data_IF_847064289493
#
_entry.id   IF_847064289493
#
_cell.length_a   1.000
_cell.length_b   1.000
_cell.length_c   1.000
_cell.angle_alpha   90.00
_cell.angle_beta   90.00
_cell.angle_gamma   90.00
#
_symmetry.space_group_name_H-M   'P 1'
#
loop_
_entity.id
_entity.type
_entity.pdbx_description
1 polymer ?
#
# COMPACT_ATOMS: atom_id res chain seq x y z
N UNK A 1 -23.61 13.24 29.69
CA UNK A 1 -24.02 12.31 29.39
C UNK A 1 -22.52 11.96 29.83
N UNK A 2 -22.76 10.20 30.88
CA UNK A 2 -21.87 9.91 31.22
C UNK A 2 -20.88 9.35 30.56
N UNK A 3 -19.85 9.10 30.09
CA UNK A 3 -18.83 8.52 29.39
C UNK A 3 -18.47 7.28 30.25
N UNK A 4 -18.64 5.75 29.48
CA UNK A 4 -18.40 4.43 29.87
C UNK A 4 -17.32 4.14 29.03
N UNK A 5 -16.10 3.70 29.43
CA UNK A 5 -15.42 3.26 28.70
C UNK A 5 -15.22 1.27 29.21
N UNK A 6 -14.72 0.47 28.26
CA UNK A 6 -14.64 -0.93 28.78
C UNK A 6 -13.37 -1.17 28.08
N UNK A 7 -12.86 -1.84 29.32
CA UNK A 7 -11.39 -2.79 29.10
C UNK A 7 -11.68 -3.83 29.00
N UNK A 8 -11.30 -5.72 28.12
CA UNK A 8 -11.46 -6.86 27.79
C UNK A 8 -9.29 -6.62 27.95
N UNK A 9 -8.94 -7.20 29.26
CA UNK A 9 -7.89 -8.07 29.14
C UNK A 9 -8.04 -9.21 29.12
N UNK A 10 -7.02 -9.65 28.60
CA UNK A 10 -6.22 -11.01 29.11
C UNK A 10 -5.30 -10.88 30.39
N UNK A 11 -4.85 -12.29 31.15
CA UNK A 11 -3.61 -12.26 32.09
C UNK A 11 -2.41 -12.67 30.97
N UNK A 12 -1.54 -11.67 31.05
CA UNK A 12 -0.33 -11.80 30.61
C UNK A 12 0.74 -12.30 31.01
N UNK A 13 0.13 -12.91 32.18
CA UNK A 13 1.19 -13.78 33.37
C UNK A 13 2.14 -14.65 32.42
N UNK A 14 3.83 -14.60 32.41
CA UNK A 14 4.44 -15.28 31.55
C UNK A 14 4.53 -15.23 30.14
N UNK A 15 4.09 -14.00 29.49
CA UNK A 15 3.60 -14.11 27.77
C UNK A 15 2.79 -14.76 27.32
N UNK A 16 2.03 -15.48 28.64
CA UNK A 16 0.54 -16.23 27.72
C UNK A 16 -0.62 -15.07 27.66
N UNK A 17 -1.07 -15.14 26.67
CA UNK A 17 -2.49 -14.51 26.38
C UNK A 17 -3.75 -15.53 26.48
N UNK A 18 -4.89 -15.14 27.15
CA UNK A 18 -6.05 -15.19 27.33
C UNK A 18 -6.17 -16.00 26.06
N UNK A 19 -6.84 -17.44 26.13
CA UNK A 19 -7.76 -18.12 24.78
C UNK A 19 -8.85 -17.72 24.68
N UNK A 20 -9.22 -17.47 23.72
CA UNK A 20 -10.47 -17.45 23.42
C UNK A 20 -11.18 -18.52 22.04
N UNK A 21 -11.51 -19.10 22.18
CA UNK A 21 -11.79 -20.53 21.35
C UNK A 21 -13.40 -20.53 21.52
N UNK A 22 -14.02 -20.50 19.81
CA UNK A 22 -15.31 -20.96 19.70
C UNK A 22 -15.26 -22.41 18.76
N UNK A 23 -17.03 -22.77 19.03
CA UNK A 23 -17.22 -23.77 18.49
C UNK A 23 -16.78 -24.12 16.76
N UNK A 24 -16.13 -25.08 16.34
CA UNK A 24 -15.26 -25.24 14.84
C UNK A 24 -16.34 -24.81 14.19
N UNK A 25 -17.68 -24.53 14.09
CA UNK A 25 -19.00 -24.10 13.28
C UNK A 25 -19.20 -23.78 12.52
N UNK A 26 -19.37 -23.50 10.78
CA UNK A 26 -19.37 -23.02 9.88
C UNK A 26 -20.30 -21.60 9.92
N UNK A 27 -21.16 -21.31 10.73
CA UNK A 27 -22.58 -20.76 11.29
C UNK A 27 -21.84 -19.71 11.57
N UNK A 28 -21.40 -19.22 12.61
CA UNK A 28 -20.53 -17.94 13.18
C UNK A 28 -19.85 -16.68 11.99
N UNK A 29 -20.58 -16.72 10.57
CA UNK A 29 -20.04 -15.41 9.32
C UNK A 29 -21.14 -14.47 10.15
N UNK A 30 -20.70 -13.49 10.06
CA UNK A 30 -21.15 -12.32 10.60
C UNK A 30 -21.52 -12.00 12.17
N UNK A 31 -20.92 -13.06 12.95
CA UNK A 31 -21.17 -12.98 13.90
C UNK A 31 -20.10 -12.49 14.66
N UNK A 32 -19.83 -11.68 15.80
CA UNK A 32 -18.86 -10.75 16.56
C UNK A 32 -18.65 -11.02 17.71
N UNK A 33 -17.75 -10.87 18.36
CA UNK A 33 -17.33 -11.29 19.85
C UNK A 33 -17.43 -9.89 20.59
N UNK A 34 -17.34 -9.10 19.81
CA UNK A 34 -17.84 -7.39 20.78
C UNK A 34 -18.46 -6.93 19.86
N UNK A 35 -19.69 -6.09 20.38
CA UNK A 35 -20.77 -5.32 19.73
C UNK A 35 -20.23 -3.84 20.44
N UNK A 36 -19.94 -3.16 19.80
CA UNK A 36 -20.25 -1.48 20.23
C UNK A 36 -20.93 -0.65 19.31
N UNK A 37 -22.67 -0.48 20.23
CA UNK A 37 -23.74 0.40 19.74
C UNK A 37 -23.18 1.62 19.67
N UNK A 38 -23.67 2.37 18.17
CA UNK A 38 -23.55 3.42 17.69
C UNK A 38 -23.83 4.84 18.67
N UNK A 39 -24.22 4.65 19.74
CA UNK A 39 -24.67 5.79 20.90
C UNK A 39 -23.63 5.34 21.77
N UNK A 40 -22.41 4.47 21.95
CA UNK A 40 -21.27 4.59 22.53
C UNK A 40 -20.50 5.79 22.28
N UNK A 41 -19.73 6.56 23.42
CA UNK A 41 -19.16 7.43 23.74
C UNK A 41 -17.68 6.93 23.84
N UNK A 42 -17.16 6.42 24.74
CA UNK A 42 -16.24 5.92 25.60
C UNK A 42 -14.88 5.06 24.61
N UNK A 43 -14.24 4.50 25.52
CA UNK A 43 -12.98 4.27 25.07
C UNK A 43 -13.31 2.50 25.19
N UNK A 44 -12.95 1.94 24.02
CA UNK A 44 -12.94 0.28 23.70
C UNK A 44 -11.50 -0.70 23.60
N UNK A 45 -10.99 -0.91 24.87
CA UNK A 45 -9.60 -1.33 24.95
C UNK A 45 -9.48 -3.01 24.88
N UNK A 46 -9.06 -3.55 23.87
CA UNK A 46 -8.84 -5.01 24.12
C UNK A 46 -7.66 -5.52 24.12
N UNK A 47 -7.20 -6.10 24.63
CA UNK A 47 -5.57 -6.55 24.83
C UNK A 47 -5.11 -7.83 25.46
N UNK A 48 -3.91 -8.52 25.45
CA UNK A 48 -3.87 -9.59 25.67
C UNK A 48 -4.53 -10.93 25.51
N UNK A 49 -5.35 -10.84 24.51
CA UNK A 49 -6.04 -12.18 23.96
C UNK A 49 -5.14 -12.82 22.58
N UNK A 50 -5.43 -14.69 22.74
CA UNK A 50 -4.94 -15.20 21.87
C UNK A 50 -6.61 -16.40 21.46
N UNK A 51 -7.41 -15.40 19.70
CA UNK A 51 -8.14 -15.86 19.48
C UNK A 51 -7.63 -17.44 18.34
N UNK A 52 -8.50 -18.19 18.62
CA UNK A 52 -7.94 -19.26 17.57
C UNK A 52 -9.40 -19.98 17.87
N UNK A 53 -9.56 -21.13 16.19
CA UNK A 53 -10.45 -21.54 16.28
C UNK A 53 -11.95 -20.81 16.01
N UNK A 54 -12.26 -19.25 15.90
CA UNK A 54 -12.92 -18.33 15.78
C UNK A 54 -13.29 -18.26 14.63
N UNK A 55 -14.36 -18.34 13.50
CA UNK A 55 -14.04 -18.16 12.29
C UNK A 55 -15.02 -17.01 12.01
N UNK A 56 -15.36 -16.03 12.85
CA UNK A 56 -16.21 -15.20 13.14
C UNK A 56 -15.56 -13.74 12.92
N UNK A 57 -16.09 -12.81 13.68
CA UNK A 57 -15.32 -11.06 13.39
C UNK A 57 -15.25 -10.53 15.01
N UNK A 58 -14.06 -10.40 15.56
CA UNK A 58 -13.46 -10.25 16.82
C UNK A 58 -14.27 -8.90 17.18
N UNK A 59 -14.31 -7.23 17.00
CA UNK A 59 -14.74 -6.16 16.99
C UNK A 59 -15.79 -5.76 15.74
N UNK A 60 -16.92 -5.88 16.27
CA UNK A 60 -17.67 -4.47 15.46
C UNK A 60 -17.96 -3.31 16.24
N UNK A 61 -17.97 -2.06 15.64
CA UNK A 61 -17.60 -0.60 15.92
C UNK A 61 -18.65 0.25 15.11
N UNK A 62 -20.00 0.46 16.09
CA UNK A 62 -20.48 1.38 15.28
C UNK A 62 -20.43 2.71 15.87
N UNK A 63 -20.19 2.87 17.17
CA UNK A 63 -20.13 3.76 18.03
C UNK A 63 -18.71 3.73 18.61
N UNK A 64 -18.39 4.28 19.66
CA UNK A 64 -17.54 4.97 20.67
C UNK A 64 -16.46 5.66 20.01
N UNK A 65 -15.47 6.25 20.95
CA UNK A 65 -14.63 7.66 20.64
C UNK A 65 -13.19 6.52 20.25
N UNK A 66 -12.76 5.87 21.03
CA UNK A 66 -11.69 5.18 20.40
C UNK A 66 -11.72 3.42 20.57
N UNK A 67 -11.17 2.37 19.71
CA UNK A 67 -11.26 1.25 19.63
C UNK A 67 -9.69 1.01 19.96
N UNK A 68 -9.48 -0.11 20.87
CA UNK A 68 -8.00 -0.08 20.78
C UNK A 68 -7.90 -1.51 20.68
N UNK A 69 -7.06 -1.77 19.85
CA UNK A 69 -6.23 -3.74 20.36
C UNK A 69 -4.95 -3.47 20.31
N UNK A 70 -4.70 -4.47 21.95
CA UNK A 70 -3.19 -4.95 21.57
C UNK A 70 -2.47 -5.67 22.04
N UNK A 71 -1.46 -5.86 21.88
CA UNK A 71 -0.47 -7.66 21.91
C UNK A 71 -1.51 -8.91 21.93
N UNK A 72 -2.27 -8.77 20.60
CA UNK A 72 -3.45 -9.74 20.56
C UNK A 72 -2.72 -10.65 19.46
N UNK A 73 -3.72 -11.91 19.62
CA UNK A 73 -2.93 -12.74 18.06
C UNK A 73 -4.41 -13.17 18.07
N UNK A 74 -4.61 -13.57 16.56
CA UNK A 74 -5.61 -13.75 15.71
C UNK A 74 -5.48 -14.28 14.48
N UNK A 75 -5.98 -16.12 15.17
CA UNK A 75 -6.02 -16.66 14.30
C UNK A 75 -7.28 -17.52 13.50
N UNK A 76 -7.23 -17.30 12.14
CA UNK A 76 -8.18 -18.09 11.03
C UNK A 76 -9.32 -17.02 10.87
N UNK A 77 -9.98 -15.98 12.05
CA UNK A 77 -11.11 -15.40 11.92
C UNK A 77 -10.53 -14.00 12.59
N UNK A 78 -11.61 -13.14 13.00
CA UNK A 78 -11.62 -11.89 14.10
C UNK A 78 -11.11 -10.60 13.30
N UNK A 79 -11.61 -10.50 11.86
CA UNK A 79 -12.08 -9.44 11.40
C UNK A 79 -12.88 -7.80 12.40
N UNK A 80 -11.99 -7.04 12.47
CA UNK A 80 -12.21 -5.68 13.29
C UNK A 80 -12.77 -4.90 12.19
N UNK A 81 -14.57 -4.46 12.48
CA UNK A 81 -15.15 -3.70 11.79
C UNK A 81 -14.98 -2.43 12.25
N UNK A 82 -14.23 -1.30 11.95
CA UNK A 82 -14.33 -0.03 12.11
C UNK A 82 -15.43 1.00 11.39
N UNK A 83 -16.72 1.34 12.03
CA UNK A 83 -17.73 2.42 11.52
C UNK A 83 -18.06 3.46 12.48
N UNK A 84 -17.23 3.62 12.78
CA UNK A 84 -17.14 5.39 14.04
C UNK A 84 -16.28 6.32 13.35
N UNK A 85 -16.74 7.57 13.40
CA UNK A 85 -15.95 9.17 13.28
C UNK A 85 -14.60 9.10 14.50
N UNK A 86 -14.63 8.06 15.39
CA UNK A 86 -13.72 7.91 16.50
C UNK A 86 -12.27 6.85 15.83
N UNK A 87 -11.44 6.72 16.90
CA UNK A 87 -10.10 6.10 16.02
C UNK A 87 -10.28 4.85 16.15
N UNK A 88 -9.69 4.44 15.39
CA UNK A 88 -9.23 2.39 15.35
C UNK A 88 -7.21 2.98 15.44
N UNK A 89 -6.92 1.92 16.70
CA UNK A 89 -5.84 1.86 17.41
C UNK A 89 -5.00 0.55 17.06
N UNK A 90 -3.91 -0.46 16.71
CA UNK A 90 -3.92 -1.83 16.90
C UNK A 90 -2.38 -1.63 16.57
N UNK A 91 -1.66 -2.03 17.86
CA UNK A 91 -0.63 -2.13 18.21
C UNK A 91 -0.37 -3.38 18.94
N UNK A 92 0.97 -3.65 18.07
CA UNK A 92 1.53 -5.13 18.51
C UNK A 92 0.76 -6.63 18.50
N UNK A 93 0.01 -6.56 17.08
CA UNK A 93 -0.39 -7.51 17.15
C UNK A 93 -0.22 -8.66 15.83
N UNK A 94 -0.95 -9.25 15.89
CA UNK A 94 -0.69 -10.97 14.78
C UNK A 94 -2.02 -11.36 14.24
N UNK A 95 -2.30 -10.86 12.90
CA UNK A 95 -3.28 -11.30 12.25
C UNK A 95 -3.05 -12.72 11.66
N UNK A 96 -3.14 -13.79 11.62
CA UNK A 96 -2.74 -14.81 10.57
C UNK A 96 -4.18 -15.31 10.48
N UNK A 97 -4.24 -15.61 8.76
CA UNK A 97 -5.36 -15.89 8.23
C UNK A 97 -4.84 -17.93 8.19
N UNK A 98 -6.26 -18.33 7.66
CA UNK A 98 -6.41 -19.88 7.43
C UNK A 98 -5.57 -20.63 6.44
N UNK A 99 -4.49 -19.35 5.63
CA UNK A 99 -3.45 -20.54 4.88
C UNK A 99 -4.33 -20.03 3.52
N UNK A 100 -3.74 -19.62 2.49
CA UNK A 100 -4.05 -19.24 0.76
C UNK A 100 -4.49 -19.61 0.00
N UNK A 101 -5.45 -20.67 0.65
CA UNK A 101 -6.69 -21.49 0.06
C UNK A 101 -7.30 -21.54 0.51
N UNK A 102 -7.89 -21.13 1.84
CA UNK A 102 -9.42 -20.25 2.33
C UNK A 102 -9.16 -19.25 2.35
N UNK A 103 -9.94 -18.73 1.85
CA UNK A 103 -10.52 -17.11 1.28
C UNK A 103 -10.94 -16.59 2.74
N UNK A 104 -10.61 -15.68 3.30
CA UNK A 104 -11.07 -14.83 4.84
C UNK A 104 -11.83 -13.23 4.35
N UNK A 105 -12.72 -13.29 5.10
CA UNK A 105 -12.86 -11.88 5.18
C UNK A 105 -11.54 -11.05 5.79
N UNK A 106 -11.41 -9.21 5.31
CA UNK A 106 -10.06 -8.33 6.34
C UNK A 106 -10.21 -8.74 7.30
N UNK A 107 -8.95 -8.19 7.83
CA UNK A 107 -8.47 -8.34 9.28
C UNK A 107 -8.92 -7.27 9.77
N UNK A 108 -8.97 -6.04 8.79
CA UNK A 108 -9.09 -4.92 9.76
C UNK A 108 -9.85 -4.24 8.20
N UNK A 109 -11.49 -4.00 8.50
CA UNK A 109 -12.83 -3.10 7.74
C UNK A 109 -12.90 -1.35 8.36
N UNK A 110 -12.40 -0.60 7.62
CA UNK A 110 -13.00 0.48 8.41
C UNK A 110 -13.83 1.39 7.42
N UNK A 111 -14.86 2.39 7.77
CA UNK A 111 -15.42 3.00 6.57
C UNK A 111 -15.74 4.41 7.85
N UNK A 112 -15.35 4.68 8.50
CA UNK A 112 -15.11 5.96 8.75
C UNK A 112 -14.41 6.18 10.24
N UNK A 113 -13.96 7.31 10.58
CA UNK A 113 -13.16 7.69 11.17
C UNK A 113 -11.86 7.76 11.04
N UNK A 114 -10.58 7.29 11.81
CA UNK A 114 -9.48 7.19 11.60
C UNK A 114 -8.79 6.01 12.11
N UNK A 115 -7.60 5.33 11.28
CA UNK A 115 -6.58 3.63 11.51
C UNK A 115 -5.57 4.53 11.72
N UNK A 116 -5.20 3.56 13.08
CA UNK A 116 -3.39 3.40 13.01
C UNK A 116 -2.93 2.15 13.28
N UNK A 117 -1.99 1.88 13.01
CA UNK A 117 -1.32 0.08 13.08
C UNK A 117 0.22 0.36 13.15
N UNK A 118 0.51 -0.52 14.43
CA UNK A 118 1.61 -0.13 14.97
C UNK A 118 2.20 -1.67 15.14
N UNK A 119 3.32 -2.19 14.82
CA UNK A 119 4.50 -2.73 15.27
C UNK A 119 3.86 -4.24 15.00
N UNK A 120 2.68 -4.26 13.85
CA UNK A 120 1.67 -5.29 13.92
C UNK A 120 1.87 -6.16 12.91
N UNK A 121 1.86 -7.56 12.99
CA UNK A 121 2.08 -8.73 11.51
C UNK A 121 0.87 -9.33 10.94
N UNK A 122 0.71 -9.11 9.37
CA UNK A 122 -0.69 -9.65 8.68
C UNK A 122 -0.13 -10.51 7.73
N UNK A 123 -0.59 -12.07 8.10
CA UNK A 123 0.39 -13.04 7.52
C UNK A 123 -1.08 -14.16 7.05
N UNK A 124 -0.49 -15.20 6.01
CA UNK A 124 -0.95 -16.19 5.57
C UNK A 124 -3.09 -16.13 5.22
N UNK A 125 -3.12 -14.89 5.23
CA UNK A 125 -4.43 -14.07 4.57
C UNK A 125 -4.45 -14.37 3.09
N UNK A 126 -5.62 -14.94 2.59
CA UNK A 126 -6.34 -14.97 1.51
C UNK A 126 -7.17 -14.31 1.04
N UNK A 127 -7.09 -13.20 -0.01
CA UNK A 127 -8.39 -12.17 -0.04
C UNK A 127 -8.96 -12.68 -1.47
N UNK A 128 -10.33 -12.79 -1.47
CA UNK A 128 -11.11 -13.40 -2.94
C UNK A 128 -10.94 -11.93 -3.75
N UNK A 129 -10.60 -10.86 -3.68
CA UNK A 129 -10.65 -9.83 -4.67
C UNK A 129 -11.11 -8.29 -4.36
N UNK A 130 -12.15 -7.49 -5.10
CA UNK A 130 -12.41 -6.00 -4.81
C UNK A 130 -13.02 -6.20 -3.32
N UNK A 131 -12.59 -4.76 -2.48
CA UNK A 131 -12.47 -4.57 -1.17
C UNK A 131 -12.59 -5.69 0.05
N UNK A 132 -11.42 -6.46 -0.25
CA UNK A 132 -10.91 -7.03 0.41
C UNK A 132 -9.10 -7.11 0.50
N UNK A 133 -8.29 -7.37 1.67
CA UNK A 133 -7.25 -7.43 1.82
C UNK A 133 -7.20 -7.21 3.20
N UNK A 134 -5.59 -6.95 3.72
CA UNK A 134 -5.67 -6.91 5.29
C UNK A 134 -6.10 -5.61 5.97
N UNK A 135 -5.85 -4.60 5.59
CA UNK A 135 -6.25 -3.00 5.90
C UNK A 135 -6.94 -2.93 4.87
N UNK A 136 -8.38 -2.72 5.22
CA UNK A 136 -9.31 -1.85 4.19
C UNK A 136 -9.85 -0.37 4.58
N UNK A 137 -10.05 0.58 3.70
CA UNK A 137 -10.65 1.90 4.45
C UNK A 137 -11.10 2.31 3.34
N UNK A 138 -12.34 2.59 3.83
CA UNK A 138 -13.55 2.90 2.82
C UNK A 138 -14.77 3.96 3.12
N UNK A 139 -15.72 4.30 2.47
CA UNK A 139 -16.37 5.23 3.14
C UNK A 139 -16.32 6.31 3.24
N UNK A 140 -16.15 7.08 5.04
CA UNK A 140 -15.74 8.54 5.05
C UNK A 140 -14.16 8.64 6.37
N UNK A 141 -13.71 7.38 6.05
CA UNK A 141 -12.44 7.45 6.96
C UNK A 141 -11.15 8.32 6.05
N UNK A 142 -11.05 9.06 7.25
CA UNK A 142 -10.37 10.42 6.68
C UNK A 142 -8.81 10.24 7.00
N UNK A 143 -7.56 9.11 7.46
CA UNK A 143 -6.71 9.22 7.83
C UNK A 143 -6.38 7.27 8.04
N UNK A 144 -5.53 7.18 7.32
CA UNK A 144 -4.81 5.74 7.88
C UNK A 144 -3.38 5.36 7.90
N UNK A 145 -2.30 5.53 8.99
CA UNK A 145 -1.38 5.12 9.44
C UNK A 145 -1.03 3.82 9.38
N UNK A 146 -0.09 3.24 8.86
CA UNK A 146 0.69 2.08 9.13
C UNK A 146 2.34 2.39 9.36
N UNK A 147 2.47 1.71 10.31
CA UNK A 147 3.90 2.09 11.22
C UNK A 147 4.66 0.53 11.40
N UNK A 148 5.53 0.67 11.27
CA UNK A 148 6.41 -0.69 11.22
C UNK A 148 5.66 -2.11 11.63
N UNK A 149 4.78 -2.13 10.34
CA UNK A 149 4.37 -3.42 10.15
C UNK A 149 4.98 -4.25 8.86
N UNK A 150 4.46 -5.88 9.25
CA UNK A 150 5.27 -6.54 7.95
C UNK A 150 3.65 -7.46 7.14
N UNK A 151 3.39 -7.27 6.17
CA UNK A 151 2.33 -8.06 5.53
C UNK A 151 3.68 -9.16 4.54
N UNK A 152 3.26 -10.21 5.28
CA UNK A 152 3.97 -11.45 4.70
C UNK A 152 3.25 -12.37 4.47
N UNK A 153 3.88 -13.25 3.49
CA UNK A 153 2.76 -14.58 2.61
C UNK A 153 1.17 -14.29 3.11
N UNK A 154 1.12 -13.72 2.36
CA UNK A 154 -0.40 -12.72 1.99
C UNK A 154 -0.27 -13.50 0.24
N UNK A 155 -1.82 -13.65 0.05
CA UNK A 155 -2.41 -13.93 -1.12
C UNK A 155 -3.70 -13.09 -1.75
N UNK A 156 -3.33 -12.41 -2.69
CA UNK A 156 -4.24 -11.04 -2.79
C UNK A 156 -4.61 -11.49 -4.32
N UNK A 157 -5.99 -11.70 -4.59
CA UNK A 157 -6.37 -11.89 -5.88
C UNK A 157 -7.52 -10.68 -6.35
N UNK A 158 -7.56 -10.54 -7.99
CA UNK A 158 -7.56 -9.03 -8.63
C UNK A 158 -8.54 -8.25 -7.73
N UNK A 159 -8.46 -6.86 -7.39
CA UNK A 159 -8.68 -6.19 -6.93
C UNK A 159 -8.92 -5.52 -5.37
N UNK A 160 -7.99 -6.79 -4.63
CA UNK A 160 -7.38 -6.78 -3.31
C UNK A 160 -6.27 -6.14 -3.12
N UNK A 161 -5.76 -5.56 -1.63
CA UNK A 161 -4.50 -5.38 -1.31
C UNK A 161 -3.82 -5.60 -0.16
N UNK A 162 -2.69 -5.70 -0.03
CA UNK A 162 -2.55 -5.55 1.73
C UNK A 162 -2.74 -3.97 2.56
N UNK A 163 -2.67 -3.18 1.99
CA UNK A 163 -3.68 -1.93 2.22
C UNK A 163 -4.05 -1.28 1.01
N UNK A 164 -5.71 -1.36 1.78
CA UNK A 164 -6.08 -0.79 0.29
C UNK A 164 -7.10 0.41 0.63
N UNK A 165 -7.16 1.42 0.33
CA UNK A 165 -8.19 2.91 0.45
C UNK A 165 -8.36 2.68 -0.87
N UNK A 166 -9.83 3.21 -0.78
CA UNK A 166 -10.84 3.31 -1.84
C UNK A 166 -11.79 4.44 -1.64
N UNK A 167 -11.81 5.38 -0.85
CA UNK A 167 -12.35 6.47 -0.56
C UNK A 167 -11.61 7.50 -0.45
N UNK A 168 -12.18 8.76 -1.48
CA UNK A 168 -11.02 9.80 -1.80
C UNK A 168 -11.50 11.25 -0.61
N UNK A 169 -11.78 10.96 0.34
CA UNK A 169 -11.93 11.24 1.86
C UNK A 169 -11.10 11.38 2.67
N UNK A 170 -9.85 9.99 2.35
CA UNK A 170 -8.83 10.16 3.10
C UNK A 170 -7.97 10.84 3.04
N UNK A 171 -7.94 11.93 3.24
CA UNK A 171 -6.50 12.84 2.84
C UNK A 171 -5.20 12.57 3.73
N UNK A 172 -5.39 11.59 4.00
CA UNK A 172 -3.51 11.20 4.52
C UNK A 172 -3.82 9.71 4.77
N UNK A 173 -2.93 9.39 4.25
CA UNK A 173 -2.66 7.30 4.14
C UNK A 173 -0.88 7.84 4.12
N UNK A 174 -0.34 7.31 5.15
CA UNK A 174 0.94 7.33 5.94
C UNK A 174 1.69 5.84 6.13
N UNK A 175 2.13 5.39 5.52
CA UNK A 175 3.26 4.14 5.50
C UNK A 175 4.49 4.44 6.12
N UNK A 176 5.17 4.07 7.19
CA UNK A 176 6.52 4.32 7.97
C UNK A 176 7.16 3.44 8.24
N UNK A 177 8.47 3.68 9.12
CA UNK A 177 8.78 2.78 9.97
C UNK A 177 10.53 3.39 10.13
N UNK A 178 11.30 3.15 10.40
CA UNK A 178 12.47 3.31 11.20
C UNK A 178 13.65 2.82 10.15
N UNK A 179 14.73 3.23 10.18
CA UNK A 179 16.02 2.89 9.61
C UNK A 179 16.43 1.47 10.65
N UNK A 180 15.80 1.39 11.71
CA UNK A 180 16.30 -0.02 12.55
C UNK A 180 14.62 -0.68 12.78
N UNK A 181 13.93 -0.90 12.05
CA UNK A 181 12.68 -1.28 11.60
C UNK A 181 12.18 -0.67 10.65
N UNK A 182 11.79 -1.12 9.69
CA UNK A 182 11.22 -0.89 8.61
C UNK A 182 9.86 -1.57 8.32
N UNK A 183 8.96 -1.23 7.42
CA UNK A 183 7.67 -1.66 7.01
C UNK A 183 7.60 -2.81 5.78
N UNK A 184 6.82 -3.77 5.88
CA UNK A 184 7.35 -4.93 5.13
C UNK A 184 6.17 -5.20 4.16
N UNK A 185 6.47 -5.43 2.99
CA UNK A 185 5.32 -6.31 2.41
C UNK A 185 6.21 -6.87 1.62
N UNK A 186 5.71 -7.99 1.22
CA UNK A 186 6.73 -9.12 1.20
C UNK A 186 5.66 -9.97 -0.04
N UNK A 187 6.04 -10.82 -0.83
CA UNK A 187 5.04 -11.40 -1.80
C UNK A 187 5.28 -13.05 -1.40
N UNK A 188 4.66 -14.32 -1.86
CA UNK A 188 5.13 -14.99 -1.84
C UNK A 188 6.10 -15.74 -3.02
N UNK A 189 6.46 -16.80 -2.66
CA UNK A 189 7.70 -17.39 -3.49
C UNK A 189 7.28 -17.70 -5.05
N UNK A 190 8.48 -17.72 -6.16
CA UNK A 190 8.04 -17.68 -7.62
C UNK A 190 6.82 -18.40 -7.87
N UNK A 191 6.58 -19.74 -7.13
CA UNK A 191 5.10 -20.33 -7.50
C UNK A 191 3.89 -20.07 -7.20
N UNK A 192 3.62 -18.70 -6.23
CA UNK A 192 2.03 -18.07 -6.37
C UNK A 192 2.04 -17.09 -6.48
N UNK A 193 2.37 -16.07 -7.85
CA UNK A 193 2.08 -15.09 -7.84
C UNK A 193 0.91 -14.58 -7.52
N UNK A 194 1.12 -12.99 -7.22
CA UNK A 194 0.01 -11.81 -7.09
C UNK A 194 -0.12 -11.65 -7.74
N UNK A 195 -2.36 -11.58 -7.86
CA UNK A 195 -3.04 -10.57 -8.42
C UNK A 195 -3.64 -9.47 -8.16
N UNK A 196 -3.53 -9.12 -7.12
CA UNK A 196 -3.96 -7.93 -6.59
C UNK A 196 -2.55 -7.07 -5.76
N UNK A 197 -2.69 -6.31 -5.09
CA UNK A 197 -1.39 -5.19 -4.93
C UNK A 197 -0.79 -5.76 -3.07
N UNK A 198 0.23 -4.57 -3.34
CA UNK A 198 0.87 -4.56 -1.68
C UNK A 198 -0.09 -3.12 -1.37
N UNK A 199 0.35 -2.23 -1.87
CA UNK A 199 -0.93 -1.03 -1.37
C UNK A 199 -1.44 -0.88 -3.28
N UNK A 200 -2.69 -0.09 -2.42
CA UNK A 200 -3.91 0.35 -3.43
C UNK A 200 -5.10 1.77 -3.45
N UNK A 201 -4.02 2.81 -3.69
CA UNK A 201 -5.02 3.74 -2.77
C UNK A 201 -5.48 4.88 -3.42
N UNK A 202 -6.47 5.31 -3.55
CA UNK A 202 -7.16 7.22 -4.29
C UNK A 202 -7.07 8.31 -2.48
N UNK A 203 -6.04 8.20 -2.20
CA UNK A 203 -6.08 9.07 -0.77
C UNK A 203 -5.30 10.06 -1.85
N UNK A 204 -5.40 11.31 -1.17
CA UNK A 204 -4.90 12.84 -1.83
C UNK A 204 -3.82 13.14 -1.74
N UNK A 205 -3.29 12.53 -0.17
CA UNK A 205 -1.78 12.59 0.35
C UNK A 205 -1.64 11.15 0.44
N UNK A 206 -0.50 10.72 -0.14
CA UNK A 206 0.38 9.75 0.03
C UNK A 206 1.71 9.49 0.61
N UNK A 207 2.23 8.97 2.00
CA UNK A 207 3.70 9.61 2.69
C UNK A 207 4.35 8.10 3.14
N UNK A 208 4.98 7.45 2.29
CA UNK A 208 5.83 5.74 2.83
C UNK A 208 7.16 6.42 2.92
N UNK A 209 8.09 5.91 3.88
CA UNK A 209 8.94 5.84 4.44
C UNK A 209 9.13 4.87 5.04
N UNK A 210 10.39 4.49 4.65
CA UNK A 210 11.14 3.43 5.59
C UNK A 210 11.00 1.99 5.02
N UNK A 211 10.45 1.73 3.98
CA UNK A 211 9.90 0.68 3.77
C UNK A 211 10.16 -0.19 2.58
N UNK A 212 9.94 -1.51 2.34
CA UNK A 212 10.50 -2.37 1.59
C UNK A 212 9.64 -3.22 1.18
N UNK A 213 10.05 -3.73 -0.07
CA UNK A 213 8.51 -4.27 -1.13
C UNK A 213 10.08 -4.96 -1.93
N UNK A 214 9.36 -6.23 -1.73
CA UNK A 214 10.41 -7.38 -1.73
C UNK A 214 9.25 -8.63 -2.50
N UNK A 215 10.17 -9.34 -3.46
CA UNK A 215 10.47 -10.73 -4.02
C UNK A 215 9.00 -11.10 -4.02
N UNK A 216 8.49 -10.47 -5.45
CA UNK A 216 6.96 -10.88 -5.55
C UNK A 216 7.05 -10.85 -7.31
N UNK A 217 6.13 -12.48 -7.45
CA UNK A 217 5.75 -12.16 -8.62
C UNK A 217 4.64 -11.45 -9.12
N UNK A 218 3.82 -10.37 -9.87
CA UNK A 218 2.93 -10.11 -10.01
C UNK A 218 2.06 -10.52 -11.55
N UNK A 219 0.68 -10.68 -11.20
CA UNK A 219 -0.22 -11.21 -12.90
C UNK A 219 -1.66 -10.33 -13.04
N UNK A 220 -2.26 -10.32 -14.16
CA UNK A 220 -3.12 -9.50 -14.21
C UNK A 220 -3.03 -8.24 -13.90
N UNK A 221 -3.44 -7.51 -12.99
CA UNK A 221 -3.38 -6.04 -12.68
C UNK A 221 -2.76 -5.35 -11.28
N UNK A 222 -1.90 -6.60 -10.61
CA UNK A 222 -1.58 -6.52 -9.59
C UNK A 222 -0.61 -5.48 -9.35
N UNK A 223 0.54 -4.76 -8.53
CA UNK A 223 1.45 -4.26 -8.20
C UNK A 223 1.83 -4.00 -7.06
N UNK A 224 3.29 -3.33 -6.53
CA UNK A 224 3.82 -3.53 -5.35
C UNK A 224 2.76 -1.88 -5.29
N UNK A 225 2.91 -0.59 -5.65
CA UNK A 225 2.01 0.42 -5.70
C UNK A 225 0.98 0.71 -6.59
N UNK A 226 -0.31 0.86 -6.37
CA UNK A 226 -0.89 1.43 -7.65
C UNK A 226 -2.29 2.95 -6.60
N UNK A 227 -1.83 3.80 -7.72
CA UNK A 227 -2.13 4.90 -7.14
C UNK A 227 -3.07 5.69 -7.86
N UNK A 228 -4.45 5.79 -7.70
CA UNK A 228 -5.36 6.22 -8.84
C UNK A 228 -6.35 7.37 -8.34
N UNK A 229 -5.76 8.87 -8.47
CA UNK A 229 -5.99 9.91 -7.45
C UNK A 229 -6.12 10.85 -8.79
N UNK A 230 -8.13 11.07 -8.26
CA UNK A 230 -8.14 12.24 -9.67
C UNK A 230 -8.21 13.51 -8.51
N UNK A 231 -8.19 13.97 -7.29
CA UNK A 231 -7.56 15.20 -7.01
C UNK A 231 -6.59 15.62 -6.99
N UNK A 232 -6.60 17.18 -6.45
CA UNK A 232 -5.14 17.35 -6.30
C UNK A 232 -4.09 16.56 -5.05
N UNK A 233 -2.92 16.52 -5.38
CA UNK A 233 -2.00 15.01 -4.57
C UNK A 233 -0.95 15.46 -4.43
N UNK A 234 -0.58 14.56 -3.11
CA UNK A 234 1.09 14.82 -3.18
C UNK A 234 1.16 13.43 -2.62
N UNK A 235 2.37 12.89 -2.94
CA UNK A 235 3.07 11.51 -3.24
C UNK A 235 4.16 12.23 -2.56
N UNK A 236 4.73 11.22 -1.32
CA UNK A 236 6.11 11.16 -1.16
C UNK A 236 6.99 9.50 -0.82
N UNK A 237 7.63 9.21 -1.58
CA UNK A 237 8.38 7.97 -1.28
C UNK A 237 9.86 8.29 -0.62
N UNK A 238 10.06 7.99 0.54
CA UNK A 238 11.69 8.11 1.05
C UNK A 238 11.95 7.10 1.72
N UNK A 239 13.53 7.02 1.43
CA UNK A 239 14.00 5.82 1.98
C UNK A 239 13.35 3.73 2.01
N UNK A 240 12.97 4.50 0.28
CA UNK A 240 11.89 2.93 -0.11
C UNK A 240 12.90 1.91 -0.61
N UNK A 241 12.77 0.56 -0.47
CA UNK A 241 13.20 -0.57 -1.54
C UNK A 241 12.41 -1.21 -2.00
N UNK A 242 12.63 -1.51 -3.55
CA UNK A 242 11.83 -2.07 -4.17
C UNK A 242 13.29 -3.22 -4.93
N UNK A 243 12.59 -4.31 -4.36
CA UNK A 243 14.02 -5.53 -4.61
C UNK A 243 12.89 -6.65 -5.24
N UNK A 244 13.41 -7.38 -6.30
CA UNK A 244 13.05 -8.50 -6.70
C UNK A 244 11.60 -8.45 -7.25
N UNK A 245 11.27 -7.66 -7.76
CA UNK A 245 9.64 -7.29 -7.96
C UNK A 245 9.21 -7.37 -9.73
N UNK A 246 8.44 -8.81 -10.04
CA UNK A 246 8.29 -8.87 -11.03
C UNK A 246 7.11 -9.15 -11.08
N UNK A 247 6.58 -8.67 -13.13
CA UNK A 247 5.49 -8.77 -13.80
C UNK A 247 5.23 -9.63 -15.16
N UNK A 248 4.46 -10.49 -15.29
CA UNK A 248 4.13 -10.81 -16.46
C UNK A 248 2.75 -10.25 -16.94
N UNK A 249 2.23 -9.57 -16.49
CA UNK A 249 0.87 -9.16 -16.96
C UNK A 249 0.56 -8.21 -18.64
N UNK A 250 0.09 -8.77 -19.08
CA UNK A 250 -0.58 -8.16 -20.78
C UNK A 250 -0.96 -6.98 -20.67
N UNK A 251 -1.12 -6.38 -19.63
CA UNK A 251 -1.51 -4.96 -19.64
C UNK A 251 -1.28 -3.86 -18.19
N UNK A 252 -0.10 -4.45 -17.68
CA UNK A 252 0.29 -3.33 -16.84
C UNK A 252 1.70 -2.81 -17.50
N UNK A 253 2.02 -2.07 -16.94
CA UNK A 253 3.08 -0.58 -17.15
C UNK A 253 3.90 -0.83 -16.59
N UNK A 254 3.90 -1.20 -14.86
CA UNK A 254 5.10 -1.60 -14.39
C UNK A 254 4.69 -2.35 -13.33
N UNK A 255 5.92 -2.64 -12.32
CA UNK A 255 6.09 -3.71 -11.66
C UNK A 255 6.48 -3.48 -10.31
N UNK A 256 6.90 -1.81 -10.21
CA UNK A 256 6.71 -1.43 -8.98
C UNK A 256 6.03 -0.02 -8.29
N UNK A 257 5.97 0.21 -9.38
CA UNK A 257 4.64 1.60 -9.01
C UNK A 257 3.91 1.98 -10.30
N UNK A 258 2.83 1.81 -10.26
CA UNK A 258 1.83 2.62 -11.10
C UNK A 258 1.07 3.87 -10.40
N UNK A 259 1.15 5.02 -10.80
CA UNK A 259 0.46 5.97 -10.29
C UNK A 259 -0.48 6.77 -11.30
N UNK A 260 -1.32 6.89 -11.59
CA UNK A 260 -2.27 7.77 -12.05
C UNK A 260 -2.72 9.03 -11.31
N UNK A 261 -1.97 10.21 -11.79
CA UNK A 261 -2.47 11.77 -11.12
C UNK A 261 -3.52 12.51 -11.75
N UNK A 262 -3.53 13.12 -10.98
CA UNK A 262 -4.91 14.29 -12.17
C UNK A 262 -4.03 15.67 -12.30
N UNK A 263 -3.97 15.67 -13.56
CA UNK A 263 -3.29 17.02 -14.51
C UNK A 263 -4.06 18.01 -13.79
N UNK A 264 -5.43 17.83 -14.14
CA UNK A 264 -6.66 18.96 -13.81
C UNK A 264 -6.57 19.62 -12.66
N UNK A 265 -6.35 19.14 -11.65
CA UNK A 265 -5.49 19.45 -9.88
C UNK A 265 -4.34 19.65 -9.71
N UNK A 266 -3.95 19.26 -10.04
CA UNK A 266 -2.41 19.18 -10.05
C UNK A 266 -1.89 18.21 -9.41
N UNK A 267 -0.34 17.97 -9.25
CA UNK A 267 0.23 16.56 -8.39
C UNK A 267 1.65 17.12 -7.74
N UNK A 268 1.93 16.50 -6.95
CA UNK A 268 3.59 16.18 -6.64
C UNK A 268 4.02 15.13 -6.41
N UNK A 269 4.45 14.15 -7.12
CA UNK A 269 5.49 13.00 -6.96
C UNK A 269 6.85 13.44 -6.63
N UNK A 270 6.94 12.53 -5.45
CA UNK A 270 8.96 12.85 -4.61
C UNK A 270 8.95 11.39 -4.44
N UNK A 271 10.36 10.82 -5.19
CA UNK A 271 10.99 9.47 -4.57
C UNK A 271 12.28 10.29 -3.91
N UNK A 272 13.09 9.81 -3.03
CA UNK A 272 14.38 10.70 -2.34
C UNK A 272 14.83 9.19 -1.50
N UNK A 273 15.59 9.03 -1.92
CA UNK A 273 16.32 8.06 -1.28
C UNK A 273 15.74 6.77 -1.46
N UNK A 274 15.34 6.46 -2.32
CA UNK A 274 15.13 5.36 -2.95
C UNK A 274 15.54 3.93 -3.80
N UNK A 275 15.76 2.98 -3.54
CA UNK A 275 16.15 1.78 -4.25
C UNK A 275 15.46 0.90 -5.16
N UNK A 276 15.30 1.21 -6.40
CA UNK A 276 14.66 0.00 -7.43
C UNK A 276 15.96 -0.62 -7.93
N UNK A 277 15.79 -1.89 -7.66
CA UNK A 277 16.70 -2.86 -7.88
C UNK A 277 15.93 -4.15 -8.19
N UNK A 278 16.27 -4.58 -9.72
CA UNK A 278 15.81 -5.77 -10.22
C UNK A 278 14.16 -6.17 -10.10
N UNK A 279 13.81 -4.79 -10.63
CA UNK A 279 12.58 -4.68 -10.93
C UNK A 279 12.33 -4.96 -12.30
N UNK A 280 11.36 -6.34 -12.38
CA UNK A 280 11.33 -6.82 -13.96
C UNK A 280 9.99 -7.35 -14.55
N UNK A 281 9.88 -6.54 -15.51
CA UNK A 281 8.71 -6.55 -16.53
C UNK A 281 8.77 -7.34 -17.56
N UNK A 282 8.17 -8.44 -17.70
CA UNK A 282 8.32 -9.39 -18.81
C UNK A 282 6.60 -9.89 -19.81
N UNK A 283 5.91 -9.09 -19.48
CA UNK A 283 4.11 -8.61 -20.28
C UNK A 283 4.57 -8.40 -21.75
N UNK A 284 3.24 -8.98 -22.31
CA UNK A 284 3.41 -8.92 -23.84
C UNK A 284 3.04 -6.91 -24.66
N UNK A 285 3.14 -5.93 -23.54
CA UNK A 285 3.25 -4.69 -24.02
C UNK A 285 4.65 -4.39 -24.40
N UNK A 286 5.14 -4.17 -25.61
CA UNK A 286 6.26 -3.64 -25.76
C UNK A 286 6.39 -2.32 -25.88
N UNK A 287 5.46 -1.55 -25.60
CA UNK A 287 5.46 0.06 -25.98
C UNK A 287 5.45 0.80 -24.10
N UNK A 288 5.55 -0.14 -23.14
CA UNK A 288 5.14 0.73 -21.84
C UNK A 288 5.72 -0.41 -20.58
N UNK A 289 6.09 -1.22 -20.66
CA UNK A 289 6.64 -2.20 -19.61
C UNK A 289 8.04 -1.63 -18.64
N UNK A 290 8.08 -1.21 -17.67
CA UNK A 290 8.72 -0.56 -16.89
C UNK A 290 9.09 -0.70 -15.57
N UNK A 291 9.65 0.08 -14.60
CA UNK A 291 9.86 -0.24 -13.32
C UNK A 291 8.71 0.64 -12.63
N UNK A 292 8.66 2.26 -12.85
CA UNK A 292 8.03 3.24 -12.24
C UNK A 292 7.34 3.82 -13.43
N UNK A 293 6.12 3.39 -13.34
CA UNK A 293 5.01 4.62 -14.08
C UNK A 293 4.39 5.72 -13.73
N UNK A 294 3.70 6.51 -13.83
CA UNK A 294 3.71 8.16 -13.58
C UNK A 294 2.82 8.49 -14.60
N UNK A 295 1.67 8.54 -14.81
CA UNK A 295 0.54 9.24 -15.69
C UNK A 295 -0.26 10.15 -15.16
N UNK A 296 -0.98 11.09 -16.08
CA UNK A 296 -1.89 12.02 -16.36
C UNK A 296 -2.42 12.27 -17.47
N UNK A 297 -3.62 12.50 -17.63
CA UNK A 297 -4.65 13.18 -18.45
C UNK A 297 -3.73 14.09 -18.63
N UNK A 298 -4.30 14.71 -20.79
CA UNK A 298 -3.70 16.21 -20.59
C UNK A 298 -5.16 17.05 -20.24
N UNK A 299 -4.44 18.47 -19.80
CA UNK A 299 -5.36 19.46 -19.20
C UNK A 299 -4.67 20.74 -19.64
N UNK A 300 -5.19 21.75 -20.06
CA UNK A 300 -4.95 23.18 -20.51
C UNK A 300 -5.07 24.28 -18.78
N UNK A 301 -5.36 23.52 -17.76
CA UNK A 301 -5.23 24.07 -16.56
C UNK A 301 -4.08 24.40 -15.79
N UNK A 302 -3.76 25.50 -15.69
CA UNK A 302 -2.65 26.13 -15.34
C UNK A 302 -2.24 25.90 -13.80
N UNK A 303 -2.71 24.40 -13.29
CA UNK A 303 -2.63 23.70 -12.22
C UNK A 303 -0.77 23.21 -11.94
N UNK A 304 -0.33 22.97 -10.86
CA UNK A 304 1.28 22.53 -10.65
C UNK A 304 1.15 21.39 -10.48
N UNK A 305 2.25 21.20 -11.17
CA UNK A 305 2.94 19.67 -11.52
C UNK A 305 3.74 19.66 -11.66
N UNK A 306 4.59 18.71 -10.38
CA UNK A 306 5.70 18.38 -10.13
C UNK A 306 6.22 16.81 -10.34
N UNK A 307 7.44 16.35 -10.46
CA UNK A 307 7.51 15.01 -10.51
C UNK A 307 9.30 15.56 -10.20
N UNK A 308 9.76 14.72 -9.13
CA UNK A 308 11.12 14.97 -8.55
C UNK A 308 11.41 13.51 -8.13
N UNK A 309 13.09 13.33 -8.32
CA UNK A 309 13.50 11.76 -8.24
C UNK A 309 15.24 12.05 -7.17
N UNK A 310 15.85 12.23 -6.56
CA UNK A 310 16.43 12.60 -5.94
C UNK A 310 17.33 11.12 -5.11
N UNK A 311 19.15 11.25 -5.15
CA UNK A 311 19.04 10.32 -4.80
C UNK A 311 18.86 8.86 -5.28
N UNK A 312 17.89 8.95 -5.40
CA UNK A 312 17.59 7.30 -6.16
C UNK A 312 18.58 6.47 -7.02
N UNK A 313 18.42 5.37 -6.46
CA UNK A 313 19.33 4.00 -6.80
C UNK A 313 18.54 3.23 -7.73
N UNK A 314 18.55 2.73 -9.70
CA UNK A 314 17.87 2.19 -10.28
C UNK A 314 18.74 1.89 -11.05
N UNK A 315 19.27 -0.03 -10.60
CA UNK A 315 19.98 -1.00 -11.06
C UNK A 315 18.98 -1.97 -11.46
N UNK A 316 19.40 -2.72 -12.68
CA UNK A 316 19.25 -4.03 -12.95
C UNK A 316 17.56 -4.29 -13.48
N UNK A 317 16.91 -3.51 -14.28
CA UNK A 317 15.17 -2.79 -13.74
C UNK A 317 15.48 -3.48 -15.33
N UNK A 318 14.64 -4.43 -15.73
CA UNK A 318 14.39 -4.81 -17.13
C UNK A 318 12.48 -4.72 -17.66
N UNK A 319 12.66 -3.79 -18.71
CA UNK A 319 11.32 -3.27 -19.13
C UNK A 319 11.31 -3.95 -20.78
N UNK A 320 9.79 -4.40 -21.53
CA UNK A 320 9.75 -4.54 -22.83
C UNK A 320 9.61 -3.48 -23.38
N UNK A 321 9.59 -2.11 -22.65
CA UNK A 321 9.58 -1.12 -23.77
C UNK A 321 10.77 -0.34 -23.17
N UNK A 322 10.32 0.83 -22.80
CA UNK A 322 11.56 1.74 -22.06
C UNK A 322 12.11 1.30 -20.94
N UNK A 323 13.40 1.62 -20.40
CA UNK A 323 14.22 0.41 -19.61
C UNK A 323 13.73 0.83 -18.22
N UNK A 324 13.28 1.92 -17.09
CA UNK A 324 13.29 2.02 -15.84
C UNK A 324 11.80 2.88 -15.51
N UNK A 325 11.89 4.04 -15.95
CA UNK A 325 10.93 5.49 -15.54
C UNK A 325 10.48 5.31 -16.76
N UNK A 326 8.91 5.62 -17.00
CA UNK A 326 8.02 6.16 -17.66
C UNK A 326 7.18 7.28 -16.94
N UNK A 327 7.74 8.53 -17.98
CA UNK A 327 6.58 9.69 -17.07
C UNK A 327 5.61 10.37 -18.35
N UNK A 328 4.69 9.85 -18.26
CA UNK A 328 3.47 10.31 -19.04
C UNK A 328 2.60 11.39 -19.05
N UNK A 329 2.76 12.61 -19.08
CA UNK A 329 1.92 13.69 -18.58
C UNK A 329 1.30 14.39 -19.80
N UNK A 330 0.01 14.47 -20.11
CA UNK A 330 -0.43 15.01 -21.20
C UNK A 330 -0.33 16.57 -21.03
N UNK A 331 0.30 17.24 -19.93
CA UNK A 331 0.23 18.84 -19.68
C UNK A 331 1.72 19.12 -19.23
N UNK A 332 1.85 20.67 -19.55
CA UNK A 332 3.49 20.86 -18.77
C UNK A 332 3.63 20.28 -17.11
N UNK A 333 4.87 20.01 -17.42
CA UNK A 333 5.05 19.45 -15.94
C UNK A 333 6.70 19.51 -15.21
N UNK A 334 7.09 20.16 -14.26
CA UNK A 334 8.15 20.51 -13.71
C UNK A 334 8.73 18.62 -13.15
N UNK A 335 9.73 18.43 -14.02
CA UNK A 335 10.53 17.48 -13.85
C UNK A 335 12.15 17.20 -13.03
N UNK A 336 12.55 16.96 -12.20
CA UNK A 336 13.50 16.69 -12.31
C UNK A 336 14.28 15.30 -11.36
N UNK A 337 15.45 15.02 -11.68
CA UNK A 337 15.72 13.77 -10.98
C UNK A 337 17.92 14.01 -10.83
N UNK A 338 18.00 14.35 -9.62
CA UNK A 338 19.06 14.85 -8.71
C UNK A 338 19.39 13.56 -8.48
N UNK A 339 21.29 13.82 -8.57
CA UNK A 339 21.79 12.95 -7.93
C UNK A 339 21.40 11.21 -7.47
N UNK A 340 21.04 11.07 -8.57
CA UNK A 340 20.16 9.81 -9.01
C UNK A 340 21.21 8.80 -9.88
N UNK A 341 21.04 7.54 -9.70
CA UNK A 341 22.16 6.62 -10.05
C UNK A 341 21.74 5.47 -10.98
N UNK A 342 21.32 5.36 -12.51
CA UNK A 342 21.16 4.43 -13.52
C UNK A 342 22.34 3.31 -13.64
N UNK A 343 21.88 2.15 -13.72
CA UNK A 343 22.93 0.90 -13.92
C UNK A 343 22.80 0.01 -14.22
N UNK A 344 23.01 -0.64 -15.45
CA UNK A 344 22.79 -2.03 -16.20
C UNK A 344 20.56 -2.45 -16.01
N UNK A 345 20.47 -1.05 -16.69
CA UNK A 345 18.83 -1.17 -16.85
C UNK A 345 18.62 -1.71 -18.09
N UNK A 346 17.87 -2.40 -19.04
CA UNK A 346 17.13 -2.70 -20.47
C UNK A 346 15.80 -2.79 -20.39
N UNK A 347 15.72 -1.76 -21.75
CA UNK A 347 14.43 -2.13 -22.33
C UNK A 347 14.70 -2.29 -24.18
N UNK A 348 13.35 -2.79 -24.45
CA UNK A 348 13.41 -2.42 -26.36
C UNK A 348 14.15 -1.18 -26.49
N UNK A 349 13.73 0.10 -26.13
CA UNK A 349 14.25 1.38 -26.21
C UNK A 349 15.78 1.37 -25.35
N UNK A 350 16.48 1.84 -25.93
CA UNK A 350 18.13 2.44 -24.35
C UNK A 350 17.75 3.56 -23.95
N UNK A 351 16.67 3.49 -22.67
CA UNK A 351 16.47 4.58 -22.18
C UNK A 351 16.27 4.26 -20.85
N UNK A 352 16.87 4.92 -19.70
CA UNK A 352 16.22 4.87 -18.17
C UNK A 352 15.43 5.50 -18.12
N UNK A 353 15.04 6.54 -18.44
CA UNK A 353 13.46 7.18 -18.74
C UNK A 353 12.85 7.64 -19.76
N UNK A 354 12.33 7.76 -19.80
CA UNK A 354 11.46 8.22 -21.02
C UNK A 354 10.28 9.43 -20.47
N UNK A 355 9.97 10.08 -21.04
CA UNK A 355 9.14 11.76 -21.15
C UNK A 355 8.54 11.77 -21.69
N UNK A 356 6.90 11.33 -21.91
CA UNK A 356 6.21 12.54 -22.52
C UNK A 356 5.75 13.58 -21.97
N UNK A 357 5.24 15.16 -22.17
CA UNK A 357 4.89 15.99 -21.69
C UNK A 357 4.96 16.94 -22.83
N UNK A 358 3.75 18.23 -22.78
CA UNK A 358 4.10 19.46 -23.14
C UNK A 358 4.65 20.33 -23.07
N UNK A 359 5.53 19.89 -22.68
CA UNK A 359 6.59 21.41 -22.26
C UNK A 359 7.29 21.21 -23.21
N UNK A 360 8.44 23.01 -23.39
CA UNK A 360 8.74 23.05 -24.30
C UNK A 360 10.22 22.37 -24.72
N UNK A 361 11.01 21.83 -25.21
CA UNK A 361 12.11 21.49 -25.97
C UNK A 361 12.75 21.52 -25.33
N UNK A 362 13.57 23.36 -24.19
CA UNK A 362 14.53 23.70 -23.84
C UNK A 362 14.12 23.70 -22.55
N UNK A 363 12.80 23.33 -21.89
CA UNK A 363 12.34 22.93 -20.61
C UNK A 363 12.82 21.56 -20.43
N UNK A 364 13.14 20.57 -20.59
CA UNK A 364 13.49 19.28 -20.56
C UNK A 364 14.92 19.28 -21.25
N UNK A 365 15.80 18.99 -20.37
CA UNK A 365 17.33 19.38 -20.76
C UNK A 365 18.30 19.05 -19.96
N UNK A 366 19.75 18.78 -19.93
CA UNK A 366 20.72 18.17 -18.85
C UNK A 366 20.39 19.26 -17.76
N UNK A 367 20.00 20.01 -17.02
CA UNK A 367 20.03 20.43 -16.00
C UNK A 367 18.84 19.67 -15.23
N UNK A 368 17.84 19.31 -15.89
CA UNK A 368 16.96 18.33 -15.19
C UNK A 368 17.19 17.18 -14.89
N UNK A 369 18.38 16.62 -14.84
CA UNK A 369 19.34 15.71 -14.86
C UNK A 369 20.30 15.57 -13.98
N UNK A 370 20.49 16.82 -13.09
CA UNK A 370 21.33 17.45 -12.39
C UNK A 370 21.89 16.06 -11.27
N UNK A 371 23.67 16.64 -11.65
CA UNK A 371 24.61 15.53 -11.30
C UNK A 371 24.12 13.85 -11.05
N UNK A 372 23.56 13.15 -11.68
CA UNK A 372 22.66 11.98 -12.52
C UNK A 372 23.70 11.65 -12.80
N UNK A 373 23.59 10.05 -13.02
CA UNK A 373 24.60 9.16 -13.68
C UNK A 373 23.33 8.25 -14.33
N UNK A 374 23.87 8.07 -15.64
CA UNK A 374 23.43 6.81 -16.18
C UNK A 374 23.99 6.12 -17.66
N UNK A 375 24.19 4.85 -17.46
CA UNK A 375 25.09 3.69 -18.21
C UNK A 375 23.99 3.90 -19.95
N UNK A 376 23.15 4.73 -19.77
CA UNK A 376 22.21 4.63 -21.26
C UNK A 376 21.83 6.01 -21.54
N UNK A 377 21.51 6.08 -22.48
CA UNK A 377 20.64 7.47 -22.78
C UNK A 377 19.83 7.62 -21.83
N UNK A 378 19.76 9.48 -21.75
CA UNK A 378 18.86 9.66 -21.17
C UNK A 378 17.89 10.13 -21.96
N UNK A 379 16.68 10.24 -22.86
CA UNK A 379 16.39 10.35 -23.64
C UNK A 379 14.73 11.16 -23.41
N UNK A 380 14.80 12.41 -23.33
CA UNK A 380 13.26 12.89 -23.65
C UNK A 380 12.46 12.89 -24.74
#
# INVERSE_FOLDING_TARGET
MKTTSVKISGNAFEGKRTKISGPKETDAKGEYIITVDSTSTGDIIVQNIDMREWNGGLIRSDGGKSVILQDSLLVGGGTIIHNTDGILNIQSDEFIGDGLNVPIDPFIFATKGSVNIYNSLFKKGSFKGDRNGCIVCCGTVTQCTIDECEFTENKFNVGSAAALITTPTCIQMIIKGTASKRTIFSGLDVKNPLKGHFIKTVSSKVSISYTDFADSIFTRKGNAITINEQQASELSLIWCNFTNLRTNSEGQMSSCIHSILSSENGFQFNAEYCIFSDCRYSGLSQVSGNAITIQSQSSDRSAVRTIRFTECIITNNRGNGYGSIVVDVGSKCTINVIDSFFNENSGIEANDIWIRSTNNPTELNISNFNTSYSDNNLHS
#
